data_IF_938807670240
#
_entry.id   IF_938807670240
#
_cell.length_a   1.000
_cell.length_b   1.000
_cell.length_c   1.000
_cell.angle_alpha   90.00
_cell.angle_beta   90.00
_cell.angle_gamma   90.00
#
_symmetry.space_group_name_H-M   'P 1'
#
loop_
_entity.id
_entity.type
_entity.pdbx_description
1 polymer ?
#
# COMPACT_ATOMS: atom_id res chain seq x y z
N UNK A 1 -16.72 -28.35 63.35
CA UNK A 1 -17.32 -27.90 62.13
C UNK A 1 -16.40 -26.56 61.52
N UNK A 2 -16.97 -26.27 60.39
CA UNK A 2 -15.96 -25.11 59.33
C UNK A 2 -14.78 -24.91 59.02
N UNK A 3 -13.87 -26.04 58.36
CA UNK A 3 -12.76 -26.20 57.76
C UNK A 3 -12.92 -27.56 56.68
N UNK A 4 -13.45 -27.21 55.28
CA UNK A 4 -13.24 -27.77 54.08
C UNK A 4 -14.25 -27.03 53.06
N UNK A 5 -15.35 -25.99 53.64
CA UNK A 5 -15.93 -25.14 52.60
C UNK A 5 -15.00 -24.74 51.63
N UNK A 6 -13.92 -23.85 52.48
CA UNK A 6 -13.13 -22.93 51.44
C UNK A 6 -12.26 -23.68 50.50
N UNK A 7 -12.10 -24.79 50.53
CA UNK A 7 -11.12 -25.53 49.47
C UNK A 7 -12.32 -25.84 47.82
N UNK A 8 -13.17 -25.58 47.90
CA UNK A 8 -14.51 -26.25 47.00
C UNK A 8 -14.36 -24.93 46.05
N UNK A 9 -14.64 -23.97 46.44
CA UNK A 9 -14.52 -22.89 46.07
C UNK A 9 -13.51 -22.15 45.26
N UNK A 10 -12.27 -22.11 45.81
CA UNK A 10 -11.04 -22.29 45.14
C UNK A 10 -11.27 -23.46 43.52
N UNK A 11 -11.51 -24.45 43.69
CA UNK A 11 -11.70 -25.39 42.62
C UNK A 11 -12.46 -25.69 41.68
N UNK A 12 -13.60 -24.76 41.84
CA UNK A 12 -14.67 -24.28 41.22
C UNK A 12 -14.41 -23.31 40.45
N UNK A 13 -13.24 -22.29 40.63
CA UNK A 13 -12.81 -21.48 39.77
C UNK A 13 -12.01 -21.40 38.71
N UNK A 14 -11.10 -22.59 38.62
CA UNK A 14 -10.05 -23.64 37.67
C UNK A 14 -10.62 -24.13 36.83
N UNK A 15 -12.23 -24.24 36.97
CA UNK A 15 -12.91 -25.28 35.67
C UNK A 15 -13.28 -24.49 34.17
N UNK A 16 -13.50 -22.88 34.91
CA UNK A 16 -14.16 -22.14 34.08
C UNK A 16 -13.31 -21.64 32.94
N UNK A 17 -11.97 -22.11 32.92
CA UNK A 17 -11.16 -21.42 31.71
C UNK A 17 -10.80 -22.98 30.68
N UNK A 18 -12.44 -23.34 29.97
CA UNK A 18 -11.88 -23.60 29.23
C UNK A 18 -12.51 -22.63 28.07
N UNK A 19 -11.65 -21.76 27.75
CA UNK A 19 -11.77 -21.16 26.25
C UNK A 19 -12.21 -22.08 24.76
N UNK A 20 -13.75 -22.48 25.05
CA UNK A 20 -14.29 -22.77 23.38
C UNK A 20 -13.44 -22.17 22.87
N UNK A 21 -12.47 -22.94 21.25
CA UNK A 21 -11.95 -23.25 20.37
C UNK A 21 -13.12 -21.95 19.61
N UNK A 22 -12.92 -20.63 19.62
CA UNK A 22 -13.79 -19.84 18.32
C UNK A 22 -13.17 -20.28 17.17
N UNK A 23 -13.97 -21.15 16.48
CA UNK A 23 -13.68 -21.24 14.98
C UNK A 23 -13.75 -19.79 14.66
N UNK A 24 -13.12 -18.87 14.39
CA UNK A 24 -13.44 -17.96 13.37
C UNK A 24 -13.03 -18.73 11.91
N UNK A 25 -14.16 -18.21 11.11
CA UNK A 25 -13.95 -18.68 9.59
C UNK A 25 -12.81 -17.73 9.38
N UNK A 26 -11.41 -18.66 8.57
CA UNK A 26 -10.40 -18.41 8.25
C UNK A 26 -11.10 -17.29 7.04
N UNK A 27 -10.55 -15.48 7.60
CA UNK A 27 -11.21 -14.57 6.85
C UNK A 27 -9.48 -15.08 5.43
N UNK A 28 -9.81 -14.85 4.39
CA UNK A 28 -9.48 -15.36 2.97
C UNK A 28 -8.71 -13.49 3.03
N UNK A 29 -7.30 -14.02 2.68
CA UNK A 29 -6.54 -12.40 2.96
C UNK A 29 -6.28 -12.55 1.31
N UNK A 30 -6.52 -11.24 0.76
CA UNK A 30 -6.39 -10.83 -0.91
C UNK A 30 -4.85 -10.97 -1.11
N UNK A 31 -4.92 -11.72 -2.04
CA UNK A 31 -3.28 -12.08 -2.34
C UNK A 31 -3.34 -10.89 -4.37
N UNK A 32 -1.56 -10.32 -3.87
CA UNK A 32 -1.46 -9.67 -4.54
C UNK A 32 -1.07 -9.43 -6.24
N UNK A 33 -1.73 -8.68 -7.02
CA UNK A 33 -1.44 -8.98 -8.47
C UNK A 33 -0.72 -7.38 -8.95
N UNK A 34 0.06 -7.82 -9.85
CA UNK A 34 0.63 -6.45 -10.38
C UNK A 34 0.64 -6.82 -11.96
N UNK A 35 0.50 -5.62 -12.68
CA UNK A 35 0.66 -5.38 -14.47
C UNK A 35 1.08 -4.43 -14.83
N UNK A 36 1.53 -3.73 -15.74
CA UNK A 36 1.94 -2.66 -16.42
C UNK A 36 0.62 -2.35 -17.11
N UNK A 37 0.45 -1.21 -16.80
CA UNK A 37 -0.55 -0.06 -17.50
C UNK A 37 -0.02 1.37 -18.22
N UNK A 38 -0.89 2.09 -19.22
CA UNK A 38 -0.77 3.32 -19.66
C UNK A 38 -1.29 3.96 -18.25
N UNK A 39 -0.59 5.25 -17.91
CA UNK A 39 -1.27 6.20 -17.18
C UNK A 39 -1.01 7.90 -17.61
N UNK A 40 -1.51 8.79 -17.85
CA UNK A 40 -1.89 10.08 -18.14
C UNK A 40 -1.29 10.80 -17.06
N UNK A 41 -0.31 11.74 -17.55
CA UNK A 41 0.66 12.75 -16.46
C UNK A 41 -0.49 13.86 -16.54
N UNK A 42 -0.98 14.03 -15.18
CA UNK A 42 -1.90 15.36 -15.05
C UNK A 42 -0.92 16.43 -14.36
N UNK A 43 0.04 16.54 -13.76
CA UNK A 43 0.60 17.54 -13.48
C UNK A 43 2.16 17.18 -13.26
N UNK A 44 3.39 17.83 -13.53
CA UNK A 44 4.66 17.45 -13.63
C UNK A 44 5.35 19.12 -13.07
N UNK A 45 5.57 19.11 -11.38
CA UNK A 45 5.91 20.55 -10.64
C UNK A 45 7.62 19.74 -10.46
N UNK A 46 8.18 20.93 -11.32
CA UNK A 46 10.01 20.86 -10.97
C UNK A 46 10.36 21.68 -10.04
N UNK A 47 11.23 21.78 -9.45
CA UNK A 47 12.31 22.31 -8.38
C UNK A 47 14.01 22.11 -8.36
N UNK A 48 14.60 23.03 -8.76
CA UNK A 48 15.82 23.17 -8.53
C UNK A 48 16.64 24.27 -7.57
N UNK A 49 17.68 23.79 -6.87
CA UNK A 49 18.37 24.78 -6.03
C UNK A 49 19.80 24.12 -5.94
N UNK A 50 20.68 24.78 -5.56
CA UNK A 50 22.33 24.60 -5.16
C UNK A 50 22.60 24.75 -3.76
N UNK A 51 23.28 23.39 -2.98
CA UNK A 51 23.85 23.19 -1.61
C UNK A 51 24.63 22.65 -1.77
N UNK A 52 25.26 23.12 -1.73
CA UNK A 52 27.13 22.24 -2.99
C UNK A 52 27.05 21.37 -4.13
N UNK A 53 25.99 21.19 -4.01
CA UNK A 53 25.59 20.80 -5.58
C UNK A 53 24.65 20.89 -5.99
N UNK A 54 24.25 20.79 -7.05
CA UNK A 54 22.79 21.06 -8.09
C UNK A 54 21.95 20.12 -7.22
N UNK A 55 20.38 20.45 -7.17
CA UNK A 55 19.39 19.70 -6.18
C UNK A 55 18.25 19.50 -7.39
N UNK A 56 17.55 18.45 -7.67
CA UNK A 56 16.38 18.21 -8.15
C UNK A 56 15.37 17.29 -7.55
N UNK A 57 14.28 18.45 -7.52
CA UNK A 57 12.66 17.50 -7.27
C UNK A 57 11.65 17.70 -8.05
N UNK A 58 11.23 16.42 -8.04
CA UNK A 58 10.06 16.66 -9.07
C UNK A 58 9.07 15.85 -8.36
N UNK A 59 7.77 17.10 -8.69
CA UNK A 59 6.61 16.36 -8.10
C UNK A 59 5.59 15.95 -9.62
N UNK A 60 5.28 14.43 -9.78
CA UNK A 60 4.42 14.11 -10.93
C UNK A 60 3.42 13.74 -10.76
N UNK A 61 2.41 13.83 -10.73
CA UNK A 61 1.13 12.95 -10.57
C UNK A 61 0.47 12.53 -12.00
N UNK A 62 -0.14 10.98 -11.73
CA UNK A 62 -0.38 10.54 -12.73
C UNK A 62 -1.40 10.11 -13.01
N UNK A 63 -2.75 9.95 -13.83
CA UNK A 63 -4.11 9.27 -13.41
C UNK A 63 -4.40 8.24 -14.50
N UNK A 64 -4.62 7.06 -14.43
CA UNK A 64 -5.95 5.62 -15.28
C UNK A 64 -6.89 6.34 -15.20
N UNK A 65 -7.13 6.43 -16.50
CA UNK A 65 -8.63 6.56 -16.75
C UNK A 65 -9.29 5.51 -17.21
N UNK A 66 -8.70 4.17 -17.57
CA UNK A 66 -9.46 2.35 -16.93
C UNK A 66 -9.92 2.30 -15.60
N UNK A 67 -9.03 2.75 -14.61
CA UNK A 67 -9.13 2.41 -13.33
C UNK A 67 -9.44 3.69 -12.33
N UNK A 68 -9.53 4.56 -13.17
CA UNK A 68 -10.14 6.08 -12.55
C UNK A 68 -9.19 6.02 -11.00
N UNK A 69 -7.93 5.83 -11.08
CA UNK A 69 -7.33 5.94 -10.09
C UNK A 69 -6.12 6.91 -10.55
N UNK A 70 -5.32 7.81 -8.88
CA UNK A 70 -4.58 8.71 -9.39
C UNK A 70 -3.46 8.56 -8.46
N UNK A 71 -2.53 9.27 -8.42
CA UNK A 71 -0.96 8.82 -7.71
C UNK A 71 -0.50 9.97 -8.09
N UNK A 72 0.61 10.74 -6.87
CA UNK A 72 1.50 11.33 -7.14
C UNK A 72 2.90 10.78 -6.54
N UNK A 73 3.92 11.20 -7.04
CA UNK A 73 5.50 10.49 -7.17
C UNK A 73 5.88 11.41 -6.76
N UNK A 74 7.08 11.44 -5.84
CA UNK A 74 8.07 12.43 -5.48
C UNK A 74 9.13 12.01 -5.93
N UNK A 75 10.22 12.45 -6.85
CA UNK A 75 11.35 12.25 -7.01
C UNK A 75 12.58 13.33 -6.79
N UNK A 76 13.29 12.91 -5.97
CA UNK A 76 15.02 13.76 -5.57
C UNK A 76 15.69 13.04 -6.21
N UNK A 77 16.79 13.73 -6.94
CA UNK A 77 18.31 14.09 -6.83
C UNK A 77 19.12 14.87 -7.27
N UNK A 78 20.33 14.56 -7.21
CA UNK A 78 21.58 15.47 -7.13
C UNK A 78 22.94 14.97 -7.95
N UNK A 79 23.71 16.38 -7.86
CA UNK A 79 24.95 15.75 -8.49
C UNK A 79 25.01 16.54 -10.30
N UNK A 80 26.24 16.28 -10.49
CA UNK A 80 26.64 16.45 -12.19
C UNK A 80 26.08 15.09 -12.95
N UNK A 81 25.68 14.21 -12.10
CA UNK A 81 24.87 13.00 -12.97
C UNK A 81 23.97 12.51 -12.47
N UNK A 82 22.81 14.04 -11.59
CA UNK A 82 21.25 13.21 -11.11
C UNK A 82 20.39 12.45 -12.77
N UNK A 83 19.73 12.02 -12.17
CA UNK A 83 18.95 11.20 -13.20
C UNK A 83 17.62 11.25 -13.04
N UNK A 84 16.82 12.31 -13.45
CA UNK A 84 15.63 12.82 -13.28
C UNK A 84 14.84 11.89 -14.64
N UNK A 85 14.01 11.01 -14.78
CA UNK A 85 13.68 10.36 -15.77
C UNK A 85 12.53 11.39 -16.38
N UNK A 86 11.46 11.87 -15.87
CA UNK A 86 10.43 12.08 -15.79
C UNK A 86 10.66 13.27 -16.04
N UNK A 87 11.45 13.76 -16.10
CA UNK A 87 11.90 15.62 -16.13
C UNK A 87 11.19 16.08 -17.39
N UNK A 88 11.37 15.60 -18.76
CA UNK A 88 10.74 15.91 -20.06
C UNK A 88 9.15 15.96 -20.17
N UNK A 89 8.68 14.89 -18.83
CA UNK A 89 7.27 14.81 -19.82
C UNK A 89 6.36 16.00 -19.23
N UNK A 90 5.38 16.42 -20.07
CA UNK A 90 4.13 17.24 -20.10
C UNK A 90 3.19 16.72 -19.83
N UNK A 91 2.13 17.64 -19.35
CA UNK A 91 0.38 17.38 -18.99
C UNK A 91 0.18 16.70 -19.99
N UNK A 92 -0.65 16.03 -20.14
CA UNK A 92 -0.97 15.01 -21.00
C UNK A 92 -0.28 13.76 -22.05
N UNK A 93 0.91 13.84 -21.23
CA UNK A 93 1.55 12.15 -21.72
C UNK A 93 1.54 10.96 -21.09
N UNK A 94 1.58 10.05 -21.77
CA UNK A 94 1.45 8.59 -21.38
C UNK A 94 2.34 7.88 -20.68
N UNK A 95 2.74 7.57 -19.82
CA UNK A 95 3.93 7.27 -19.01
C UNK A 95 3.57 5.93 -18.71
N UNK A 96 4.51 4.59 -18.89
CA UNK A 96 4.37 3.46 -17.93
C UNK A 96 4.16 3.16 -16.73
N UNK A 97 3.14 2.75 -15.94
CA UNK A 97 2.98 2.40 -14.35
C UNK A 97 3.20 1.03 -14.27
N UNK A 98 3.17 0.52 -12.96
CA UNK A 98 2.73 -0.84 -12.27
C UNK A 98 0.89 -0.45 -11.80
N UNK A 99 0.60 -1.25 -11.93
CA UNK A 99 -0.78 -1.52 -10.98
C UNK A 99 -0.72 -1.80 -10.25
N UNK A 100 -0.62 -2.05 -8.80
CA UNK A 100 -1.05 -3.32 -7.88
C UNK A 100 -2.58 -3.20 -7.62
N UNK A 101 -3.06 -4.77 -7.73
CA UNK A 101 -4.38 -4.96 -7.70
C UNK A 101 -4.45 -5.99 -6.52
N UNK A 102 -5.44 -5.88 -5.13
CA UNK A 102 -5.65 -7.00 -4.59
C UNK A 102 -6.76 -7.99 -4.70
N UNK A 103 -6.34 -8.83 -4.90
CA UNK A 103 -7.99 -9.94 -4.96
C UNK A 103 -8.09 -11.29 -4.15
N UNK A 104 -8.93 -11.39 -3.66
CA UNK A 104 -10.02 -12.48 -3.18
C UNK A 104 -9.59 -13.66 -4.23
N UNK A 105 -8.99 -14.78 -3.90
CA UNK A 105 -9.04 -15.93 -4.68
C UNK A 105 -10.70 -16.43 -5.01
N UNK A 106 -10.68 -16.83 -3.48
CA UNK A 106 -12.26 -17.40 -4.20
C UNK A 106 -13.12 -16.53 -4.42
N UNK A 107 -13.12 -15.74 -4.31
CA UNK A 107 -14.52 -14.83 -4.87
C UNK A 107 -13.95 -13.68 -5.91
N UNK A 108 -12.63 -13.72 -6.93
CA UNK A 108 -12.06 -12.86 -8.03
C UNK A 108 -12.75 -11.52 -7.21
N UNK A 109 -13.06 -11.00 -6.16
CA UNK A 109 -13.17 -9.98 -5.74
C UNK A 109 -11.55 -8.86 -5.47
N UNK A 110 -12.09 -7.80 -6.62
CA UNK A 110 -10.86 -6.77 -6.61
C UNK A 110 -11.23 -5.79 -5.10
N UNK A 111 -10.27 -6.13 -3.69
CA UNK A 111 -10.18 -4.86 -2.96
C UNK A 111 -10.20 -4.05 -3.12
N UNK A 112 -8.87 -3.76 -3.56
CA UNK A 112 -7.74 -2.41 -3.71
C UNK A 112 -7.29 -2.43 -4.96
N UNK A 113 -7.13 -1.11 -5.43
CA UNK A 113 -6.24 -0.70 -6.64
C UNK A 113 -5.14 0.25 -6.56
N UNK A 114 -4.18 0.14 -6.74
CA UNK A 114 -3.14 1.64 -6.76
C UNK A 114 -2.39 1.43 -7.58
N UNK A 115 -2.21 2.56 -8.35
CA UNK A 115 -0.25 2.83 -8.89
C UNK A 115 0.91 2.81 -8.15
N UNK A 116 1.20 1.63 -8.24
CA UNK A 116 2.63 1.62 -7.03
C UNK A 116 3.81 2.36 -7.57
N UNK A 117 4.90 1.79 -8.60
CA UNK A 117 5.62 2.75 -9.34
C UNK A 117 5.63 3.07 -10.77
N UNK A 118 6.27 4.29 -11.48
CA UNK A 118 6.35 4.38 -12.57
C UNK A 118 7.22 3.80 -13.13
N UNK A 119 7.32 3.16 -14.39
CA UNK A 119 7.67 2.65 -15.06
C UNK A 119 9.06 3.17 -16.31
#
# INVERSE_FOLDING_TARGET
MKKNIFLILILSLLLCACEGEVNQPIEEQPVLYYKTIKVVVVSNKKTTWYAGTRWYKQKIKVKSKEYNIQKEFYLTDSGAFASMPYWNCKEGDMIAAELYSWKKESTEEIVKREINQLK
#
